data_IF_579451970582
#
_entry.id   IF_579451970582
#
_cell.length_a   1.000
_cell.length_b   1.000
_cell.length_c   1.000
_cell.angle_alpha   90.00
_cell.angle_beta   90.00
_cell.angle_gamma   90.00
#
_symmetry.space_group_name_H-M   'P 1'
#
loop_
_entity.id
_entity.type
_entity.pdbx_description
1 polymer ?
#
# COMPACT_ATOMS: atom_id res chain seq x y z
N UNK A 1 11.37 4.91 13.97
CA UNK A 1 12.57 3.97 13.61
C UNK A 1 13.74 4.63 13.42
N UNK A 2 14.90 5.32 13.69
CA UNK A 2 16.42 5.08 12.72
C UNK A 2 16.14 4.73 11.81
N UNK A 3 16.55 5.46 10.87
CA UNK A 3 16.66 5.46 9.51
C UNK A 3 18.12 4.78 9.10
N UNK A 4 18.97 4.45 10.32
CA UNK A 4 20.15 4.06 10.16
C UNK A 4 20.76 2.37 10.25
N UNK A 5 19.31 2.15 11.39
CA UNK A 5 19.47 0.71 11.88
C UNK A 5 19.07 0.31 11.97
N UNK A 6 17.34 0.28 11.38
CA UNK A 6 16.32 -0.58 11.54
C UNK A 6 15.48 -1.23 12.82
N UNK A 7 16.19 -0.22 13.62
CA UNK A 7 15.36 -0.49 15.02
C UNK A 7 14.35 0.35 15.15
N UNK A 8 13.09 -0.18 15.38
CA UNK A 8 11.95 0.58 15.75
C UNK A 8 12.10 1.65 16.97
N UNK A 9 12.96 2.72 16.73
CA UNK A 9 13.21 3.61 17.60
C UNK A 9 11.72 5.14 17.39
N UNK A 10 11.02 5.14 18.88
CA UNK A 10 10.19 6.26 19.06
C UNK A 10 10.57 7.44 18.48
N UNK A 11 9.97 7.93 17.41
CA UNK A 11 10.37 9.18 16.75
C UNK A 11 10.03 10.44 17.64
N UNK A 12 11.06 11.69 18.27
CA UNK A 12 10.71 12.54 19.19
C UNK A 12 10.38 13.55 18.28
N UNK A 13 10.26 13.85 17.15
CA UNK A 13 9.80 14.74 16.10
C UNK A 13 9.38 14.28 15.11
N UNK A 14 8.34 14.78 14.26
CA UNK A 14 7.33 14.47 12.94
C UNK A 14 8.03 14.38 12.16
N UNK A 15 9.12 15.31 11.80
CA UNK A 15 9.73 15.71 10.57
C UNK A 15 11.16 14.44 10.23
N UNK A 16 11.05 14.07 9.56
CA UNK A 16 11.23 14.48 8.23
C UNK A 16 9.64 13.69 7.52
N UNK A 17 9.18 13.11 8.59
CA UNK A 17 7.94 11.98 8.17
C UNK A 17 6.71 12.55 7.74
N UNK A 18 6.57 14.04 8.19
CA UNK A 18 5.44 15.13 7.83
C UNK A 18 4.18 14.66 6.72
N UNK A 19 3.20 14.56 6.67
CA UNK A 19 2.33 14.32 5.63
C UNK A 19 2.32 15.83 5.04
N UNK A 20 2.76 16.19 4.02
CA UNK A 20 2.41 17.81 3.27
C UNK A 20 1.55 17.27 2.40
N UNK A 21 0.83 16.13 1.96
CA UNK A 21 -0.49 15.24 1.24
C UNK A 21 -1.56 15.88 2.02
N UNK A 22 -2.36 16.91 1.52
CA UNK A 22 -3.53 17.59 2.76
C UNK A 22 -4.88 16.88 2.72
N UNK A 23 -5.24 15.49 2.09
CA UNK A 23 -5.80 15.04 1.92
C UNK A 23 -5.61 13.53 2.24
N UNK A 24 -6.49 12.79 2.84
CA UNK A 24 -6.81 11.44 3.04
C UNK A 24 -7.72 10.59 1.79
N UNK A 25 -6.78 10.83 0.46
CA UNK A 25 -7.45 10.02 -0.52
C UNK A 25 -6.70 8.69 -0.28
N UNK A 26 -7.98 8.14 -0.05
CA UNK A 26 -7.98 6.59 0.01
C UNK A 26 -9.41 6.70 1.26
N UNK A 27 -10.33 5.95 0.76
CA UNK A 27 -11.58 5.52 1.41
C UNK A 27 -11.38 4.30 2.78
N UNK A 28 -11.75 4.65 3.85
CA UNK A 28 -12.10 3.41 4.85
C UNK A 28 -12.37 1.72 4.43
N UNK A 29 -13.17 1.71 2.92
CA UNK A 29 -13.35 0.36 3.22
C UNK A 29 -13.30 0.17 1.40
N UNK A 30 -13.24 -1.09 1.07
CA UNK A 30 -12.80 -1.18 0.02
C UNK A 30 -13.90 -0.69 -1.20
N UNK A 31 -15.46 -0.88 -0.86
CA UNK A 31 -16.11 -0.67 -1.75
C UNK A 31 -16.50 0.89 -1.75
N UNK A 32 -15.51 1.84 -1.11
CA UNK A 32 -15.80 3.07 -1.16
C UNK A 32 -14.30 3.85 -1.85
N UNK A 33 -13.44 2.86 -2.00
CA UNK A 33 -12.05 2.76 -2.37
C UNK A 33 -12.25 3.88 -3.38
N UNK A 34 -10.71 4.92 -3.64
CA UNK A 34 -10.41 5.80 -5.08
C UNK A 34 -10.29 4.96 -5.72
N UNK A 35 -11.11 5.22 -7.24
CA UNK A 35 -11.44 4.46 -8.32
C UNK A 35 -9.67 5.18 -9.34
N UNK A 36 -9.50 3.66 -9.49
CA UNK A 36 -7.77 3.59 -10.09
C UNK A 36 -7.76 3.55 -11.76
N UNK A 37 -8.29 4.69 -12.55
CA UNK A 37 -8.84 4.74 -14.09
C UNK A 37 -7.27 4.45 -14.86
N UNK A 38 -7.74 3.55 -16.32
CA UNK A 38 -6.90 3.11 -17.20
C UNK A 38 -5.73 2.50 -16.96
N UNK A 39 -6.30 1.48 -16.09
CA UNK A 39 -5.61 0.11 -16.01
C UNK A 39 -6.09 -0.78 -17.15
N UNK A 40 -4.70 -1.21 -18.13
CA UNK A 40 -4.45 -2.23 -19.22
C UNK A 40 -4.26 -3.62 -18.48
N UNK A 41 -4.48 -4.95 -19.46
CA UNK A 41 -4.14 -6.12 -19.31
C UNK A 41 -2.92 -5.88 -18.98
N UNK A 42 -2.03 -5.35 -19.71
CA UNK A 42 -0.49 -4.59 -19.34
C UNK A 42 -0.95 -3.23 -19.14
N UNK A 43 -0.44 -2.73 -18.07
CA UNK A 43 -0.31 -1.45 -17.76
C UNK A 43 1.00 -0.69 -17.39
N UNK A 44 0.96 0.42 -17.70
CA UNK A 44 2.13 1.41 -17.07
C UNK A 44 2.31 1.15 -15.00
N UNK A 45 3.44 1.19 -14.56
CA UNK A 45 2.67 1.69 -13.13
C UNK A 45 2.43 2.72 -12.80
N UNK A 46 1.18 2.56 -12.16
CA UNK A 46 0.50 3.54 -11.01
C UNK A 46 1.49 4.16 -9.73
N UNK A 47 1.95 5.33 -9.86
CA UNK A 47 2.16 5.70 -8.73
C UNK A 47 1.16 6.36 -7.88
N UNK A 48 1.27 6.01 -6.26
CA UNK A 48 0.06 6.71 -5.68
C UNK A 48 0.94 7.25 -3.96
N UNK A 49 1.04 8.21 -3.40
CA UNK A 49 1.67 9.25 -2.69
C UNK A 49 0.79 9.37 -1.55
N UNK A 50 0.11 9.34 -0.49
CA UNK A 50 -0.39 9.17 0.32
C UNK A 50 0.04 9.18 1.89
N UNK A 51 -0.77 9.42 2.97
CA UNK A 51 -0.46 8.97 4.12
C UNK A 51 -1.57 8.23 4.85
N UNK A 52 -1.33 6.99 5.56
CA UNK A 52 -1.95 6.34 6.43
C UNK A 52 -1.83 6.54 7.98
N UNK A 53 -3.30 7.44 8.49
CA UNK A 53 -2.73 8.22 9.80
C UNK A 53 -3.35 6.74 10.84
N UNK A 54 -2.98 6.95 12.01
CA UNK A 54 -3.42 6.46 13.26
C UNK A 54 -4.69 6.00 13.35
N UNK A 55 -5.80 6.74 13.32
CA UNK A 55 -7.15 6.87 13.57
C UNK A 55 -7.42 6.37 11.58
N UNK A 56 -6.62 6.05 11.14
CA UNK A 56 -7.27 5.34 9.92
C UNK A 56 -7.14 3.60 9.46
N UNK A 57 -8.39 3.33 9.43
CA UNK A 57 -8.63 1.85 9.14
C UNK A 57 -7.39 1.22 8.15
N UNK A 58 -7.25 2.21 6.84
CA UNK A 58 -7.28 1.60 5.81
C UNK A 58 -7.22 2.67 4.31
N UNK A 59 -6.00 2.74 3.41
CA UNK A 59 -6.44 3.32 2.24
C UNK A 59 -6.44 2.63 1.16
N UNK A 60 -8.08 2.68 0.64
CA UNK A 60 -8.53 1.44 -0.83
C UNK A 60 -8.45 2.12 -1.71
N UNK A 61 -8.10 1.69 -2.87
CA UNK A 61 -7.69 1.87 -4.47
C UNK A 61 -8.42 1.26 -5.09
N UNK A 62 -10.13 1.28 -5.94
CA UNK A 62 -10.64 0.44 -6.59
C UNK A 62 -10.27 0.38 -7.68
N UNK A 63 -9.91 -1.11 -8.71
CA UNK A 63 -9.99 -0.88 -10.27
C UNK A 63 -10.44 -2.14 -10.63
N UNK A 64 -10.49 -2.06 -11.95
CA UNK A 64 -11.32 -2.92 -12.99
C UNK A 64 -10.47 -3.63 -13.39
N UNK A 65 -10.31 -5.39 -13.88
CA UNK A 65 -9.75 -6.01 -14.33
C UNK A 65 -9.95 -6.30 -16.11
N UNK A 66 -9.85 -5.70 -17.28
CA UNK A 66 -9.89 -5.55 -18.04
C UNK A 66 -10.98 -6.86 -18.68
N UNK A 67 -12.39 -6.97 -19.17
CA UNK A 67 -12.27 -8.21 -19.70
C UNK A 67 -11.41 -9.01 -20.74
N UNK A 68 -10.81 -8.52 -21.84
CA UNK A 68 -10.21 -8.81 -23.06
C UNK A 68 -8.91 -9.47 -22.49
N UNK A 69 -8.60 -9.32 -21.07
CA UNK A 69 -6.93 -10.39 -20.83
C UNK A 69 -7.66 -11.66 -19.89
N UNK A 70 -7.08 -12.48 -20.41
CA UNK A 70 -7.38 -14.32 -20.14
C UNK A 70 -6.95 -14.09 -18.38
N UNK A 71 -6.04 -13.67 -17.70
CA UNK A 71 -6.27 -13.78 -16.56
C UNK A 71 -4.67 -12.50 -16.37
N UNK A 72 -4.92 -11.48 -15.19
CA UNK A 72 -4.17 -10.63 -15.00
C UNK A 72 -3.31 -10.78 -13.48
N UNK A 73 -1.87 -10.89 -13.66
CA UNK A 73 -1.37 -10.35 -12.92
C UNK A 73 -0.96 -8.94 -11.91
N UNK A 74 -1.85 -8.79 -10.58
CA UNK A 74 -1.64 -8.14 -9.95
C UNK A 74 -0.15 -7.71 -9.21
N UNK A 75 0.51 -6.59 -9.74
CA UNK A 75 2.27 -6.39 -9.07
C UNK A 75 2.09 -5.24 -8.17
N UNK A 76 2.10 -5.02 -6.82
CA UNK A 76 2.17 -3.87 -6.07
C UNK A 76 2.98 -3.75 -5.13
N UNK A 77 4.07 -2.33 -5.12
CA UNK A 77 5.16 -2.04 -4.76
C UNK A 77 4.57 -1.10 -3.23
N UNK A 78 4.90 -1.23 -1.97
CA UNK A 78 4.36 0.04 -1.33
C UNK A 78 5.99 -0.12 -0.15
N UNK A 79 6.73 1.16 -0.27
CA UNK A 79 7.13 1.61 0.22
C UNK A 79 7.18 2.62 1.19
N UNK A 80 7.50 2.64 2.64
CA UNK A 80 7.35 3.58 3.67
C UNK A 80 8.40 3.97 4.63
N UNK A 81 8.59 5.21 5.41
CA UNK A 81 9.41 4.99 6.35
C UNK A 81 9.05 3.98 7.28
N UNK A 82 9.40 3.55 8.49
CA UNK A 82 9.11 2.97 9.20
C UNK A 82 9.25 3.81 10.75
N UNK A 83 8.11 4.74 10.72
CA UNK A 83 8.11 5.60 11.20
C UNK A 83 7.39 5.47 12.41
N UNK A 84 5.86 4.61 12.17
CA UNK A 84 5.04 4.59 12.64
C UNK A 84 4.83 2.85 13.03
N UNK A 85 3.80 2.38 12.48
CA UNK A 85 3.07 0.80 12.47
C UNK A 85 3.55 0.19 10.92
N UNK A 86 4.09 -0.59 10.56
CA UNK A 86 4.16 -1.36 9.81
C UNK A 86 3.07 -1.66 8.75
N UNK A 87 2.92 -0.91 7.78
CA UNK A 87 1.84 -1.37 6.85
C UNK A 87 1.99 -2.91 5.93
N UNK A 88 0.80 -2.83 5.42
CA UNK A 88 0.56 -4.07 4.70
C UNK A 88 -0.24 -3.82 3.67
N UNK A 89 0.25 -4.70 2.34
CA UNK A 89 -0.98 -4.63 1.22
C UNK A 89 -1.84 -5.92 1.17
N UNK A 90 -3.23 -5.43 1.20
CA UNK A 90 -3.95 -6.15 1.05
C UNK A 90 -5.17 -6.33 -0.29
N UNK A 91 -5.68 -7.64 -0.59
CA UNK A 91 -6.66 -7.22 -1.78
C UNK A 91 -7.92 -7.82 -1.41
N UNK A 92 -9.15 -6.79 -1.98
CA UNK A 92 -10.51 -7.62 -1.87
C UNK A 92 -11.19 -7.53 -3.15
N UNK A 93 -12.19 -8.37 -3.61
CA UNK A 93 -13.53 -7.67 -4.50
C UNK A 93 -14.35 -7.12 -3.92
N UNK A 94 -14.95 -6.75 -4.41
CA UNK A 94 -15.93 -5.49 -4.02
C UNK A 94 -16.68 -6.29 -3.31
N UNK A 95 -17.17 -6.02 -1.59
CA UNK A 95 -17.87 -6.97 -1.01
C UNK A 95 -17.28 -8.04 -0.62
N UNK A 96 -16.41 -8.66 -0.68
CA UNK A 96 -15.15 -9.31 -0.37
C UNK A 96 -14.65 -9.10 1.05
N UNK A 97 -14.48 -10.27 1.96
CA UNK A 97 -13.48 -10.09 2.80
C UNK A 97 -12.03 -9.88 2.67
N UNK A 98 -11.43 -9.12 2.89
CA UNK A 98 -9.84 -8.65 2.20
C UNK A 98 -9.14 -10.10 2.56
N UNK A 99 -7.84 -9.84 1.81
CA UNK A 99 -6.72 -11.02 2.12
C UNK A 99 -5.68 -10.47 1.67
N UNK A 100 -4.63 -10.69 2.69
CA UNK A 100 -3.47 -10.23 3.10
C UNK A 100 -2.74 -11.03 2.30
N UNK A 101 -1.50 -11.37 1.30
CA UNK A 101 -0.83 -12.24 0.98
C UNK A 101 0.63 -11.34 0.21
N UNK A 102 0.86 -10.18 1.20
CA UNK A 102 2.25 -9.17 0.81
C UNK A 102 3.37 -9.91 1.43
N UNK A 103 4.33 -9.94 1.04
CA UNK A 103 6.10 -9.97 1.81
C UNK A 103 6.65 -9.19 1.68
N UNK A 104 7.76 -8.88 2.38
CA UNK A 104 8.83 -7.86 2.46
C UNK A 104 9.62 -8.29 0.80
N UNK A 105 9.49 -7.04 0.27
CA UNK A 105 10.64 -7.04 -0.89
C UNK A 105 11.80 -7.53 -0.22
N UNK A 106 12.75 -8.51 -1.74
CA UNK A 106 14.19 -9.09 -1.04
C UNK A 106 14.61 -7.58 -2.24
N UNK A 107 15.12 -6.56 -1.90
CA UNK A 107 15.94 -5.47 -2.68
C UNK A 107 16.92 -5.21 -2.18
N UNK A 108 18.10 -5.55 -3.05
CA UNK A 108 19.68 -5.04 -2.57
C UNK A 108 20.00 -3.99 -2.15
N UNK A 109 19.41 -2.99 -1.94
CA UNK A 109 19.67 -1.66 -1.91
C UNK A 109 18.36 -0.81 -1.14
N UNK A 110 17.65 -1.59 -0.16
CA UNK A 110 16.81 -1.03 0.74
C UNK A 110 17.32 0.43 1.66
N UNK A 111 16.71 1.73 1.46
CA UNK A 111 16.72 2.48 2.55
C UNK A 111 17.09 2.34 3.52
N UNK A 112 18.01 2.62 4.41
CA UNK A 112 17.83 2.26 5.90
C UNK A 112 16.52 3.31 6.60
N UNK A 113 15.75 2.46 7.32
CA UNK A 113 14.52 3.38 8.14
C UNK A 113 13.65 2.72 6.95
N UNK A 114 13.50 2.54 5.96
CA UNK A 114 12.54 2.09 4.96
C UNK A 114 12.44 0.51 4.81
N UNK A 115 10.82 0.81 4.74
CA UNK A 115 10.48 -0.82 4.39
C UNK A 115 9.50 -0.83 3.39
N UNK A 116 9.97 -2.27 2.42
CA UNK A 116 8.94 -2.30 1.33
C UNK A 116 8.67 -3.43 1.58
N UNK A 117 6.81 -3.15 1.19
CA UNK A 117 6.46 -5.04 1.01
C UNK A 117 5.93 -5.11 -0.49
N UNK A 118 5.99 -6.05 -1.11
CA UNK A 118 5.78 -6.53 -2.25
C UNK A 118 4.72 -7.53 -2.28
N UNK A 119 3.59 -7.35 -3.40
CA UNK A 119 2.65 -8.09 -3.84
C UNK A 119 2.34 -8.76 -4.36
N UNK A 120 2.40 -9.66 -5.14
CA UNK A 120 2.05 -10.51 -6.54
C UNK A 120 1.03 -11.57 -6.52
N UNK A 121 -0.07 -11.27 -7.21
CA UNK A 121 -1.46 -12.64 -7.47
C UNK A 121 -1.92 -12.21 -8.63
N UNK A 122 -2.19 -13.62 -9.24
CA UNK A 122 -3.06 -13.56 -10.60
C UNK A 122 -4.17 -13.57 -10.49
N UNK A 123 -5.21 -12.44 -11.06
CA UNK A 123 -7.05 -12.67 -10.50
C UNK A 123 -7.71 -12.85 -12.39
N UNK A 124 -8.99 -13.29 -11.91
CA UNK A 124 -9.42 -13.47 -13.33
C UNK A 124 -9.70 -12.41 -13.79
N UNK A 125 -10.06 -12.03 -14.74
CA UNK A 125 -10.70 -11.14 -15.68
C UNK A 125 -11.87 -10.48 -15.53
N UNK A 126 -12.59 -9.29 -15.74
CA UNK A 126 -13.63 -9.06 -15.69
C UNK A 126 -14.67 -8.85 -14.51
N UNK A 127 -13.14 -8.80 -13.27
CA UNK A 127 -13.55 -8.21 -11.99
C UNK A 127 -13.51 -7.11 -11.27
N UNK A 128 -13.79 -6.56 -10.38
CA UNK A 128 -13.79 -5.25 -9.70
C UNK A 128 -13.01 -5.55 -8.42
N UNK A 129 -12.12 -5.26 -8.09
CA UNK A 129 -11.35 -5.06 -7.20
C UNK A 129 -10.36 -4.11 -6.62
N UNK A 130 -10.30 -4.21 -5.30
CA UNK A 130 -10.02 -2.90 -4.18
C UNK A 130 -8.78 -3.47 -3.91
N UNK A 131 -7.84 -2.90 -4.04
CA UNK A 131 -6.11 -2.71 -3.28
C UNK A 131 -6.23 -1.92 -2.13
N UNK A 132 -5.93 -1.76 -0.79
CA UNK A 132 -5.99 -1.74 0.53
C UNK A 132 -4.63 -1.69 1.33
N UNK A 133 -4.34 -0.46 1.87
CA UNK A 133 -2.78 -0.48 2.90
C UNK A 133 -3.20 -0.50 4.12
N UNK A 134 -3.32 -0.91 4.68
CA UNK A 134 -3.90 -0.86 6.28
C UNK A 134 -2.83 -1.03 7.63
N UNK A 135 -3.07 -1.01 8.36
CA UNK A 135 -1.54 -1.41 9.54
C UNK A 135 -1.75 -2.63 9.92
N UNK A 136 -0.88 -3.34 9.69
CA UNK A 136 0.17 -4.63 10.02
C UNK A 136 -0.42 -5.43 11.38
N UNK A 137 -0.81 -4.41 12.02
CA UNK A 137 -1.09 -5.09 13.54
C UNK A 137 0.31 -5.46 14.20
N UNK A 138 1.23 -5.97 13.81
CA UNK A 138 2.39 -6.21 14.22
C UNK A 138 3.51 -5.31 15.17
N UNK A 139 3.25 -3.72 14.87
CA UNK A 139 4.17 -3.35 15.96
C UNK A 139 4.02 -1.47 15.74
N UNK A 140 4.68 -1.15 17.07
CA UNK A 140 3.94 0.19 16.68
C UNK A 140 5.28 1.18 17.43
N UNK A 141 5.71 1.85 16.59
CA UNK A 141 7.09 2.79 16.72
C UNK A 141 6.09 3.95 17.97
N UNK A 142 5.19 4.25 18.41
CA UNK A 142 4.72 4.79 19.07
C UNK A 142 5.14 5.91 19.95
N UNK A 143 5.90 6.91 18.64
CA UNK A 143 6.42 8.33 19.33
C UNK A 143 5.57 9.49 18.33
N UNK A 144 5.82 10.66 18.39
CA UNK A 144 5.49 11.79 17.80
C UNK A 144 4.93 11.60 16.07
N UNK A 145 5.26 10.84 15.30
CA UNK A 145 4.15 10.04 13.85
C UNK A 145 3.26 9.39 14.36
N UNK A 146 2.16 10.04 14.15
CA UNK A 146 0.69 9.01 13.86
C UNK A 146 0.52 8.49 12.77
N UNK A 147 1.22 8.30 11.89
CA UNK A 147 0.93 8.40 10.47
C UNK A 147 1.99 7.71 10.10
N UNK A 148 2.03 6.90 8.27
CA UNK A 148 2.84 6.58 7.43
C UNK A 148 2.63 7.06 6.46
N UNK A 149 3.54 8.22 5.74
CA UNK A 149 3.59 8.72 4.33
C UNK A 149 4.36 7.38 3.65
N UNK A 150 3.56 6.88 2.57
CA UNK A 150 4.16 6.09 1.87
C UNK A 150 3.62 6.16 0.21
N UNK A 151 4.78 5.22 -0.48
CA UNK A 151 4.37 5.12 -1.69
C UNK A 151 3.77 3.73 -2.72
N UNK A 152 2.79 3.73 -3.18
CA UNK A 152 2.09 2.50 -3.57
C UNK A 152 2.55 2.46 -5.21
N UNK A 153 3.06 2.10 -5.70
CA UNK A 153 3.39 1.26 -7.26
C UNK A 153 2.42 0.07 -7.63
N UNK A 154 1.31 0.26 -8.40
CA UNK A 154 0.39 -0.62 -8.87
C UNK A 154 0.78 -1.02 -10.54
N UNK A 155 1.18 -2.09 -10.72
CA UNK A 155 1.17 -2.82 -12.14
C UNK A 155 0.13 -3.95 -12.58
N UNK A 156 -0.74 -4.02 -13.53
CA UNK A 156 -1.15 -4.75 -13.67
C UNK A 156 -0.39 -5.58 -15.16
N UNK A 157 0.11 -7.06 -14.97
CA UNK A 157 0.85 -7.69 -16.18
C UNK A 157 -0.01 -8.72 -16.88
N UNK A 158 0.15 -9.66 -17.31
CA UNK A 158 -0.15 -11.00 -18.29
C UNK A 158 0.77 -11.75 -17.44
N UNK A 159 0.48 -12.86 -16.85
CA UNK A 159 0.80 -13.85 -16.19
C UNK A 159 2.42 -14.52 -16.85
#
# INVERSE_FOLDING_TARGET
CNGLNNICTVPTQARPFDCDIPDRTGDDEPAAGLQLVNLSCVSGIRELRQCLFEDDPGDWFQFDVPDNCSAVQIEAQLTFPVAFEPVAIQLSTEGGAPVTVDTECDLDNQEAGQATRCFQMTVPNGTHYAIGLVHSGIENCGGECSHNRYTLNLQLSTP
#
